data_IF_802342881437
#
_entry.id   IF_802342881437
#
_cell.length_a   1.000
_cell.length_b   1.000
_cell.length_c   1.000
_cell.angle_alpha   90.00
_cell.angle_beta   90.00
_cell.angle_gamma   90.00
#
_symmetry.space_group_name_H-M   'P 1'
#
loop_
_entity.id
_entity.type
_entity.pdbx_description
1 polymer ?
#
# COMPACT_ATOMS: atom_id res chain seq x y z
N UNK A 1 15.83 -15.68 12.07
CA UNK A 1 16.12 -14.56 11.52
C UNK A 1 15.69 -15.27 10.36
N UNK A 2 14.40 -14.60 9.83
CA UNK A 2 14.17 -15.29 8.32
C UNK A 2 15.03 -14.77 6.95
N UNK A 3 16.12 -15.32 6.54
CA UNK A 3 17.18 -14.66 6.20
C UNK A 3 16.90 -14.67 4.04
N UNK A 4 16.01 -14.96 3.64
CA UNK A 4 15.38 -14.92 2.41
C UNK A 4 14.08 -14.24 2.45
N UNK A 5 13.68 -13.11 2.28
CA UNK A 5 12.21 -12.11 1.47
C UNK A 5 12.33 -12.33 0.92
N UNK A 6 10.91 -12.74 0.32
CA UNK A 6 10.21 -13.17 -0.58
C UNK A 6 9.95 -11.24 -1.18
N UNK A 7 10.40 -10.95 -2.86
CA UNK A 7 10.50 -9.90 -2.97
C UNK A 7 8.47 -9.57 -3.44
N UNK A 8 8.22 -8.71 -2.44
CA UNK A 8 6.79 -8.29 -2.30
C UNK A 8 6.20 -7.79 -3.74
N UNK A 9 6.88 -6.96 -4.74
CA UNK A 9 6.11 -6.33 -5.77
C UNK A 9 6.02 -7.94 -7.34
N UNK A 10 7.09 -8.85 -7.31
CA UNK A 10 6.59 -10.01 -8.11
C UNK A 10 5.68 -11.00 -7.14
N UNK A 11 5.45 -10.67 -5.85
CA UNK A 11 4.28 -11.60 -5.21
C UNK A 11 2.77 -10.46 -5.78
N UNK A 12 2.71 -9.21 -5.60
CA UNK A 12 1.68 -8.61 -5.54
C UNK A 12 1.16 -8.74 -7.11
N UNK A 13 2.84 -8.80 -7.78
CA UNK A 13 1.65 -8.57 -9.67
C UNK A 13 1.56 -9.88 -10.22
N UNK A 14 2.16 -11.25 -9.34
CA UNK A 14 1.44 -12.89 -9.33
C UNK A 14 -0.11 -13.01 -9.09
N UNK A 15 -0.57 -12.03 -7.88
CA UNK A 15 -1.49 -11.90 -7.52
C UNK A 15 -2.64 -11.21 -8.12
N UNK A 16 -2.62 -10.24 -8.58
CA UNK A 16 -3.12 -9.37 -9.19
C UNK A 16 -4.43 -10.01 -10.03
N UNK A 17 -4.05 -11.00 -10.73
CA UNK A 17 -4.65 -11.66 -11.91
C UNK A 17 -5.94 -12.02 -11.03
N UNK A 18 -5.80 -12.69 -10.13
CA UNK A 18 -6.53 -13.11 -8.93
C UNK A 18 -7.60 -12.31 -7.54
N UNK A 19 -7.16 -10.78 -7.92
CA UNK A 19 -7.45 -10.31 -6.94
C UNK A 19 -8.91 -9.43 -7.18
N UNK A 20 -9.72 -10.03 -6.04
CA UNK A 20 -11.01 -9.52 -5.57
C UNK A 20 -11.16 -8.38 -4.64
N UNK A 21 -9.76 -7.96 -4.11
CA UNK A 21 -9.71 -6.80 -3.39
C UNK A 21 -7.84 -6.88 -3.01
N UNK A 22 -7.95 -5.51 -3.08
CA UNK A 22 -6.54 -4.92 -2.56
C UNK A 22 -6.06 -3.98 -0.99
N UNK A 23 -5.23 -4.76 -0.31
CA UNK A 23 -5.09 -4.54 0.96
C UNK A 23 -4.09 -3.62 1.02
N UNK A 24 -4.38 -2.38 1.38
CA UNK A 24 -3.09 -1.05 1.73
C UNK A 24 -2.79 -1.21 2.42
N UNK A 25 -1.94 -2.00 3.49
CA UNK A 25 -1.31 -1.92 4.61
C UNK A 25 -0.65 -1.16 5.06
N UNK A 26 -0.20 -0.59 5.92
CA UNK A 26 0.62 0.55 6.21
C UNK A 26 1.20 0.97 8.02
N UNK A 27 1.61 1.48 8.30
CA UNK A 27 2.31 1.23 9.41
C UNK A 27 2.83 2.63 9.81
N UNK A 28 4.19 3.13 9.65
CA UNK A 28 4.76 4.41 9.79
C UNK A 28 4.81 5.74 8.73
N UNK A 29 4.43 7.08 8.46
CA UNK A 29 4.79 8.23 7.89
C UNK A 29 5.72 8.52 8.00
N UNK A 30 6.73 9.22 6.72
CA UNK A 30 7.72 10.43 6.57
C UNK A 30 6.87 11.84 6.53
N UNK A 31 7.66 12.74 6.65
CA UNK A 31 6.71 13.99 6.75
C UNK A 31 6.60 14.29 5.34
N UNK A 32 6.62 13.68 4.39
CA UNK A 32 5.75 13.91 2.66
C UNK A 32 4.63 13.38 3.12
N UNK A 33 4.37 12.28 3.91
CA UNK A 33 3.24 11.38 4.28
C UNK A 33 3.57 10.08 3.47
N UNK A 34 4.81 9.62 3.11
CA UNK A 34 4.79 8.43 2.52
C UNK A 34 4.98 7.13 3.32
N UNK A 35 4.63 6.15 3.54
CA UNK A 35 4.62 4.81 4.35
C UNK A 35 6.54 4.68 4.39
N UNK A 36 6.69 4.40 5.39
CA UNK A 36 7.95 4.59 5.80
C UNK A 36 8.66 2.61 5.22
N UNK A 37 7.92 1.90 5.39
CA UNK A 37 7.83 0.66 5.20
C UNK A 37 7.28 0.22 3.93
N UNK A 38 5.99 0.53 3.36
CA UNK A 38 5.59 0.22 1.61
C UNK A 38 5.72 1.19 0.85
N UNK A 39 6.69 1.10 -0.51
CA UNK A 39 6.98 1.48 -1.73
C UNK A 39 5.12 1.92 -2.35
N UNK A 40 4.76 2.67 -1.61
CA UNK A 40 3.17 3.08 -2.11
C UNK A 40 3.31 3.62 -3.47
N UNK A 41 4.16 4.40 -4.27
CA UNK A 41 4.00 4.34 -5.21
C UNK A 41 4.65 3.70 -6.53
N UNK A 42 5.40 2.46 -6.09
CA UNK A 42 5.73 1.56 -6.78
C UNK A 42 4.51 0.69 -6.83
N UNK A 43 3.93 -0.05 -6.18
CA UNK A 43 3.06 -1.04 -5.58
C UNK A 43 1.49 -0.55 -6.45
N UNK A 44 1.45 0.79 -5.99
CA UNK A 44 -0.12 1.14 -6.98
C UNK A 44 0.11 1.74 -8.29
N UNK A 45 1.79 1.93 -8.65
CA UNK A 45 1.81 2.00 -10.21
C UNK A 45 1.24 0.35 -10.49
N UNK A 46 1.77 -0.69 -10.49
CA UNK A 46 1.37 -1.92 -10.61
C UNK A 46 0.26 -2.05 -10.72
N UNK A 47 -0.78 -2.18 -9.55
CA UNK A 47 -2.39 -2.20 -9.60
C UNK A 47 -3.08 -1.29 -10.39
N UNK A 48 -2.25 -0.01 -10.81
CA UNK A 48 -3.12 0.67 -11.53
C UNK A 48 -2.74 0.21 -13.53
N UNK A 49 -1.84 -0.04 -13.29
CA UNK A 49 -1.08 -0.82 -14.49
C UNK A 49 -1.57 -2.10 -14.67
N UNK A 50 -1.85 -2.99 -14.05
CA UNK A 50 -2.48 -4.09 -14.01
C UNK A 50 -4.31 -3.68 -14.50
N UNK A 51 -4.96 -2.74 -14.49
CA UNK A 51 -6.27 -2.05 -14.90
C UNK A 51 -7.25 -2.68 -13.19
N UNK A 52 -6.82 -2.86 -12.45
CA UNK A 52 -7.78 -3.35 -11.25
C UNK A 52 -8.28 -1.97 -10.73
N UNK A 53 -9.80 -2.25 -11.19
CA UNK A 53 -10.85 -1.51 -11.04
C UNK A 53 -11.63 -1.97 -9.67
N UNK A 54 -11.42 -2.73 -8.66
CA UNK A 54 -12.15 -2.98 -7.53
C UNK A 54 -11.59 -2.16 -6.26
N UNK A 55 -11.85 -2.25 -5.29
CA UNK A 55 -11.78 -1.49 -3.94
C UNK A 55 -10.31 -2.07 -3.63
N UNK A 56 -9.45 -0.74 -2.85
CA UNK A 56 -8.74 -1.16 -1.81
C UNK A 56 -8.79 -0.62 -0.61
N UNK A 57 -8.80 -1.33 0.13
CA UNK A 57 -8.96 -1.52 1.41
C UNK A 57 -7.61 -0.84 2.26
N UNK A 58 -8.03 -0.01 3.34
CA UNK A 58 -6.86 0.17 4.15
C UNK A 58 -6.64 -0.26 5.58
N UNK A 59 -5.77 -0.65 5.58
CA UNK A 59 -5.30 -1.58 6.85
C UNK A 59 -3.88 -0.84 7.31
N UNK A 60 -4.01 -0.14 8.37
CA UNK A 60 -3.15 0.36 9.56
C UNK A 60 -3.07 -0.33 10.21
N UNK A 61 -1.98 -0.88 10.50
CA UNK A 61 -1.09 -1.71 11.48
C UNK A 61 0.42 -0.82 12.26
N UNK A 62 0.26 0.01 11.91
CA UNK A 62 1.56 1.40 13.00
C UNK A 62 0.87 1.26 14.32
N UNK A 63 1.61 1.50 15.40
CA UNK A 63 2.16 2.04 16.59
C UNK A 63 2.35 3.20 17.19
N UNK A 64 2.47 4.06 15.78
CA UNK A 64 2.99 5.67 16.20
C UNK A 64 1.98 6.64 16.15
N UNK A 65 0.94 6.75 15.28
CA UNK A 65 -0.20 7.44 15.31
C UNK A 65 -1.68 6.65 15.76
N UNK A 66 -2.52 6.62 16.59
CA UNK A 66 -3.89 6.25 16.89
C UNK A 66 -4.07 5.94 15.51
N UNK A 67 -4.99 4.75 15.83
CA UNK A 67 -5.66 4.04 14.54
C UNK A 67 -6.58 5.13 13.50
N UNK A 68 -7.66 5.87 14.12
CA UNK A 68 -8.21 6.69 13.01
C UNK A 68 -7.33 7.69 12.23
N UNK A 69 -6.16 8.20 13.07
CA UNK A 69 -5.27 8.83 12.34
C UNK A 69 -4.28 8.77 11.34
N UNK A 70 -4.25 7.04 11.81
CA UNK A 70 -3.31 6.59 10.44
C UNK A 70 -4.18 5.73 9.56
N UNK A 71 -5.49 5.63 9.65
CA UNK A 71 -6.62 5.36 8.47
C UNK A 71 -6.23 6.76 8.24
N UNK A 72 -6.55 7.45 8.03
CA UNK A 72 -6.53 8.89 7.91
C UNK A 72 -5.44 9.20 6.94
N UNK A 73 -4.37 8.38 7.23
CA UNK A 73 -3.20 9.13 6.59
C UNK A 73 -2.71 8.18 5.75
N UNK A 74 -3.43 6.86 5.47
CA UNK A 74 -3.35 5.86 4.40
C UNK A 74 -4.03 6.58 3.16
N UNK A 75 -5.44 7.00 4.22
CA UNK A 75 -6.32 7.63 2.91
C UNK A 75 -5.66 8.33 2.14
N UNK A 76 -4.91 9.50 2.65
CA UNK A 76 -4.32 10.36 2.09
C UNK A 76 -3.24 9.97 1.76
N UNK A 77 -2.67 9.39 1.56
CA UNK A 77 -1.33 8.47 0.76
C UNK A 77 -1.52 8.10 -0.35
N UNK A 78 -2.79 7.37 -0.51
CA UNK A 78 -3.37 6.43 -1.71
C UNK A 78 -4.10 7.55 -2.89
N UNK A 79 -4.58 8.35 -2.07
CA UNK A 79 -5.27 9.63 -3.08
C UNK A 79 -3.67 10.24 -3.85
N UNK A 80 -3.44 10.77 -2.69
CA UNK A 80 -1.94 11.42 -3.47
C UNK A 80 -1.15 10.71 -4.48
N UNK A 81 -1.01 9.22 -4.24
CA UNK A 81 -0.09 8.55 -5.57
C UNK A 81 -1.15 8.00 -6.22
N UNK A 82 -1.90 7.79 -6.49
CA UNK A 82 -3.44 7.42 -7.18
C UNK A 82 -3.08 8.49 -8.70
N UNK A 83 -2.93 9.45 -7.95
CA UNK A 83 -2.96 11.13 -9.49
C UNK A 83 -1.84 11.39 -9.75
N UNK A 84 -0.78 10.70 -9.48
CA UNK A 84 0.88 10.75 -10.05
C UNK A 84 1.09 9.39 -10.66
N UNK A 85 0.80 8.21 -10.78
CA UNK A 85 1.10 6.68 -11.37
C UNK A 85 -0.04 6.90 -11.71
#
# INVERSE_FOLDING_TARGET
TCTKIYDPYDGVSKFLPYAKGVSAKSYNFDDAGYDTVNDYPSLLKLVKEYGYGGYIGIEYEGTILSEEAGIRATKTLIEKVWQQV
#
